data_IF_509941680769
#
_entry.id   IF_509941680769
#
_cell.length_a   1.000
_cell.length_b   1.000
_cell.length_c   1.000
_cell.angle_alpha   90.00
_cell.angle_beta   90.00
_cell.angle_gamma   90.00
#
_symmetry.space_group_name_H-M   'P 1'
#
loop_
_entity.id
_entity.type
_entity.pdbx_description
1 polymer ?
#
# COMPACT_ATOMS: atom_id res chain seq x y z
N UNK A 1 15.61 13.61 22.98
CA UNK A 1 14.49 14.43 23.02
C UNK A 1 13.05 13.35 23.01
N UNK A 2 12.60 12.99 24.48
CA UNK A 2 11.71 11.88 25.12
C UNK A 2 10.38 12.78 25.06
N UNK A 3 9.62 12.46 23.45
CA UNK A 3 8.47 12.79 22.93
C UNK A 3 7.36 11.99 23.95
N UNK A 4 6.33 13.32 24.60
CA UNK A 4 5.90 12.77 25.46
C UNK A 4 4.53 12.16 24.56
N UNK A 5 3.53 11.71 24.45
CA UNK A 5 2.52 10.81 24.09
C UNK A 5 1.35 11.76 23.52
N UNK A 6 1.22 12.82 24.05
CA UNK A 6 0.47 13.63 23.22
C UNK A 6 1.47 14.16 22.38
N UNK A 7 2.66 14.42 22.01
CA UNK A 7 3.11 15.04 21.37
C UNK A 7 3.53 14.11 20.14
N UNK A 8 3.81 13.07 20.34
CA UNK A 8 3.95 11.86 19.55
C UNK A 8 2.54 11.67 18.90
N UNK A 9 1.65 11.45 19.08
CA UNK A 9 0.48 11.46 18.49
C UNK A 9 -0.37 12.31 17.63
N UNK A 10 0.51 14.19 18.29
CA UNK A 10 0.23 15.33 17.14
C UNK A 10 1.25 15.53 15.86
N UNK A 11 2.31 15.00 16.34
CA UNK A 11 3.01 14.78 15.41
C UNK A 11 2.52 14.03 14.14
N UNK A 12 2.34 12.91 14.54
CA UNK A 12 1.48 11.96 13.70
C UNK A 12 0.90 12.21 13.14
N UNK A 13 -0.53 13.03 13.65
CA UNK A 13 -1.43 13.75 12.89
C UNK A 13 -1.22 14.79 12.10
N UNK A 14 -0.34 15.78 12.72
CA UNK A 14 0.12 16.71 11.78
C UNK A 14 1.00 16.45 10.33
N UNK A 15 1.50 15.42 10.39
CA UNK A 15 2.41 14.61 9.42
C UNK A 15 1.06 14.03 8.37
N UNK A 16 0.22 13.41 8.72
CA UNK A 16 -1.28 13.14 7.83
C UNK A 16 -1.83 14.64 7.43
N UNK A 17 -1.93 15.12 8.19
CA UNK A 17 -2.58 16.71 7.80
C UNK A 17 -2.14 17.14 6.57
N UNK A 18 -0.66 17.47 6.85
CA UNK A 18 0.25 18.16 5.41
C UNK A 18 0.04 16.57 4.51
N UNK A 19 -0.03 15.32 4.51
CA UNK A 19 -0.53 14.68 3.49
C UNK A 19 -1.55 15.13 2.61
N UNK A 20 -2.71 15.07 3.47
CA UNK A 20 -4.04 15.50 3.14
C UNK A 20 -4.21 16.65 2.60
N UNK A 21 -3.75 17.97 2.94
CA UNK A 21 -3.44 19.45 2.48
C UNK A 21 -2.38 19.46 1.37
N UNK A 22 -1.50 18.88 0.74
CA UNK A 22 -0.52 18.52 -0.19
C UNK A 22 -1.55 17.64 -1.78
N UNK A 23 -2.26 16.66 -1.71
CA UNK A 23 -3.24 15.87 -1.90
C UNK A 23 -4.23 16.73 -2.57
N UNK A 24 -5.23 17.84 -1.61
CA UNK A 24 -6.03 18.39 -2.28
C UNK A 24 -5.41 19.44 -2.94
N UNK A 25 -4.30 20.19 -2.08
CA UNK A 25 -4.14 21.27 -3.25
C UNK A 25 -3.33 20.40 -4.59
N UNK A 26 -2.93 19.45 -4.64
CA UNK A 26 -2.54 19.04 -5.85
C UNK A 26 -3.69 18.39 -6.80
N UNK A 27 -4.82 18.51 -6.27
CA UNK A 27 -5.89 17.89 -6.86
C UNK A 27 -6.25 15.79 -6.98
N UNK A 28 -5.54 15.86 -6.17
CA UNK A 28 -5.00 14.11 -5.66
C UNK A 28 -4.08 13.55 -6.87
N UNK A 29 -3.26 14.15 -7.50
CA UNK A 29 -2.39 14.34 -8.11
C UNK A 29 -0.79 12.85 -7.68
N UNK A 30 -0.83 13.96 -6.16
CA UNK A 30 -0.14 13.27 -5.35
C UNK A 30 -0.72 12.60 -3.94
N UNK A 31 -0.75 10.94 -3.86
CA UNK A 31 -1.60 10.54 -2.79
C UNK A 31 -0.94 10.87 -1.46
N UNK A 32 -2.24 11.49 -0.48
CA UNK A 32 -1.87 11.97 0.91
C UNK A 32 -0.77 10.73 1.43
N UNK A 33 -1.23 9.27 1.48
CA UNK A 33 -0.28 8.60 2.19
C UNK A 33 1.04 8.47 1.37
N UNK A 34 1.35 8.97 0.28
CA UNK A 34 2.80 8.56 -0.45
C UNK A 34 3.48 10.07 -0.01
N UNK A 35 2.94 11.04 0.17
CA UNK A 35 3.47 12.23 1.30
C UNK A 35 3.70 11.75 2.58
N UNK A 36 2.42 11.53 3.07
CA UNK A 36 2.97 11.07 4.67
C UNK A 36 4.05 10.01 4.79
N UNK A 37 4.00 8.83 3.71
CA UNK A 37 5.27 8.03 3.68
C UNK A 37 6.96 8.82 3.50
N UNK A 38 6.26 9.33 2.67
CA UNK A 38 7.99 10.17 2.51
C UNK A 38 8.52 10.94 3.51
N UNK A 39 7.69 11.84 4.57
CA UNK A 39 7.52 12.46 5.72
C UNK A 39 8.34 11.79 6.68
N UNK A 40 7.53 10.94 6.53
CA UNK A 40 7.90 10.12 8.07
C UNK A 40 9.34 9.37 7.83
N UNK A 41 9.76 8.61 6.20
CA UNK A 41 10.83 8.44 5.89
C UNK A 41 12.11 9.55 6.29
N UNK A 42 11.98 11.22 5.52
CA UNK A 42 12.86 11.34 6.13
C UNK A 42 12.85 12.05 7.39
N UNK A 43 11.98 12.08 7.97
CA UNK A 43 11.47 12.76 9.50
C UNK A 43 12.63 11.70 10.50
N UNK A 44 12.14 10.21 10.09
CA UNK A 44 13.04 9.45 11.05
C UNK A 44 14.40 9.16 10.91
N UNK A 45 14.93 9.66 10.14
CA UNK A 45 16.37 9.95 9.41
C UNK A 45 17.06 11.33 9.76
N UNK A 46 16.28 12.38 9.42
CA UNK A 46 16.84 13.56 10.40
C UNK A 46 16.47 13.91 11.83
N UNK A 47 15.10 13.62 12.22
CA UNK A 47 14.49 14.38 13.44
C UNK A 47 13.35 13.68 14.84
N UNK A 48 12.63 12.44 13.79
CA UNK A 48 11.64 12.17 13.97
C UNK A 48 12.41 10.59 14.87
N UNK A 49 12.19 10.32 16.04
CA UNK A 49 12.14 9.02 17.22
C UNK A 49 11.75 7.50 16.09
N UNK A 50 12.68 6.63 15.98
CA UNK A 50 12.12 5.64 15.50
C UNK A 50 10.63 5.01 15.86
N UNK A 51 11.07 4.95 17.10
CA UNK A 51 9.66 4.62 18.20
C UNK A 51 8.55 5.40 18.19
N UNK A 52 8.37 6.29 17.33
CA UNK A 52 7.29 7.42 17.07
C UNK A 52 6.03 7.03 17.13
N UNK A 53 5.78 6.02 16.64
CA UNK A 53 4.58 5.46 16.03
C UNK A 53 3.94 4.57 17.15
N UNK A 54 4.52 3.83 18.31
CA UNK A 54 4.78 3.27 19.32
C UNK A 54 4.34 4.46 20.87
N UNK A 55 4.91 5.24 20.50
CA UNK A 55 5.04 6.42 21.35
C UNK A 55 3.50 6.97 21.73
N UNK A 56 2.60 7.20 19.75
CA UNK A 56 1.47 7.84 19.51
C UNK A 56 0.49 6.79 20.39
N UNK A 57 1.03 5.46 20.46
CA UNK A 57 -0.30 4.40 20.88
C UNK A 57 -0.57 4.36 19.25
N UNK A 58 -0.30 4.44 18.19
CA UNK A 58 -0.24 3.90 16.96
C UNK A 58 0.14 2.66 15.99
N UNK A 59 1.19 2.26 17.13
CA UNK A 59 1.97 1.21 16.21
C UNK A 59 0.83 -0.34 17.06
N UNK A 60 1.82 -1.43 17.28
CA UNK A 60 0.87 -2.36 18.13
C UNK A 60 0.72 -2.31 19.19
N UNK A 61 -0.40 -2.96 19.82
CA UNK A 61 -1.44 -4.28 18.76
C UNK A 61 -1.88 -3.32 17.93
N UNK A 62 -2.64 -2.02 18.56
CA UNK A 62 -4.02 -0.93 17.80
C UNK A 62 -3.48 -1.14 16.42
N UNK A 63 -2.51 -1.14 15.66
CA UNK A 63 -2.58 -1.41 13.99
C UNK A 63 -2.84 -2.22 13.27
N UNK A 64 -2.82 -4.06 14.24
CA UNK A 64 -3.56 -5.07 13.72
C UNK A 64 -4.57 -5.18 13.77
N UNK A 65 -5.29 -4.38 14.86
CA UNK A 65 -6.61 -4.68 15.70
C UNK A 65 -7.09 -3.95 14.28
N UNK A 66 -6.90 -2.64 13.76
CA UNK A 66 -7.55 -1.84 12.54
C UNK A 66 -6.94 -2.32 11.50
N UNK A 67 -5.89 -3.18 11.36
CA UNK A 67 -6.60 -3.76 10.06
C UNK A 67 -7.43 -5.03 9.93
N UNK A 68 -7.50 -5.74 10.72
CA UNK A 68 -8.49 -6.42 10.95
C UNK A 68 -9.95 -5.91 10.88
N UNK A 69 -9.88 -4.85 11.35
CA UNK A 69 -11.29 -4.10 11.03
C UNK A 69 -11.70 -3.90 9.79
N UNK A 70 -10.85 -3.18 9.38
CA UNK A 70 -10.86 -2.67 7.49
C UNK A 70 -10.61 -3.92 6.79
N UNK A 71 -9.58 -4.88 6.81
CA UNK A 71 -10.24 -6.15 6.39
C UNK A 71 -11.85 -6.90 6.25
N UNK A 72 -12.19 -6.86 7.04
CA UNK A 72 -13.50 -7.21 7.53
C UNK A 72 -14.65 -6.14 6.84
N UNK A 73 -14.44 -4.79 7.21
CA UNK A 73 -15.22 -3.79 6.57
C UNK A 73 -15.07 -3.99 4.69
N UNK A 74 -14.23 -3.70 4.28
CA UNK A 74 -14.08 -3.79 2.92
C UNK A 74 -14.23 -5.26 2.26
N UNK A 75 -14.61 -6.46 2.90
CA UNK A 75 -15.03 -7.63 2.97
C UNK A 75 -16.64 -7.67 2.61
N UNK A 76 -17.35 -6.66 3.67
CA UNK A 76 -18.48 -6.89 4.01
C UNK A 76 -18.99 -5.57 2.53
N UNK A 77 -18.54 -5.08 2.17
CA UNK A 77 -18.76 -3.81 1.13
C UNK A 77 -18.78 -4.67 -0.29
N UNK A 78 -17.91 -6.08 -0.68
CA UNK A 78 -18.26 -6.34 -1.84
C UNK A 78 -19.52 -7.10 -2.40
N UNK A 79 -20.05 -6.72 -2.92
CA UNK A 79 -21.01 -7.67 -3.47
C UNK A 79 -20.62 -8.68 -4.79
N UNK A 80 -21.49 -9.82 -4.19
CA UNK A 80 -20.79 -10.96 -4.67
C UNK A 80 -21.48 -11.13 -6.46
N UNK A 81 -22.67 -10.97 -6.08
CA UNK A 81 -23.46 -10.63 -7.08
C UNK A 81 -22.59 -9.79 -8.71
N UNK A 82 -22.29 -8.42 -8.37
CA UNK A 82 -21.50 -7.35 -8.67
C UNK A 82 -20.11 -7.93 -9.43
N UNK A 83 -19.85 -8.66 -8.54
CA UNK A 83 -18.45 -9.37 -8.62
C UNK A 83 -18.60 -10.61 -9.93
N UNK A 84 -19.25 -11.48 -9.34
CA UNK A 84 -19.56 -12.02 -10.40
C UNK A 84 -20.38 -11.57 -12.11
N UNK A 85 -20.74 -10.15 -12.01
CA UNK A 85 -21.12 -9.69 -13.31
C UNK A 85 -20.26 -9.19 -13.97
N UNK A 86 -19.27 -8.66 -12.92
CA UNK A 86 -17.84 -8.24 -13.69
C UNK A 86 -16.53 -9.81 -13.76
N UNK A 87 -17.23 -10.30 -14.39
CA UNK A 87 -15.95 -11.58 -14.14
C UNK A 87 -15.10 -11.49 -15.02
N UNK A 88 -15.43 -10.86 -16.45
CA UNK A 88 -14.05 -10.16 -17.12
C UNK A 88 -12.95 -9.61 -15.97
N UNK A 89 -13.08 -8.84 -15.11
CA UNK A 89 -12.52 -7.78 -14.53
C UNK A 89 -11.30 -8.87 -13.67
N UNK A 90 -12.59 -9.44 -13.09
CA UNK A 90 -11.74 -10.45 -12.33
C UNK A 90 -10.90 -11.68 -12.54
N UNK A 91 -10.93 -12.09 -13.86
CA UNK A 91 -10.16 -12.57 -15.11
C UNK A 91 -8.77 -11.66 -15.56
N UNK A 92 -9.15 -10.73 -15.88
CA UNK A 92 -8.05 -9.46 -15.80
C UNK A 92 -6.96 -9.31 -14.90
N UNK A 93 -7.86 -9.63 -13.43
CA UNK A 93 -6.87 -9.25 -12.61
C UNK A 93 -6.07 -10.47 -12.25
N UNK A 94 -6.56 -11.42 -11.95
CA UNK A 94 -5.94 -12.83 -12.00
C UNK A 94 -4.84 -12.58 -12.97
N UNK A 95 -5.17 -12.88 -14.26
CA UNK A 95 -3.84 -12.50 -15.47
C UNK A 95 -2.84 -12.07 -15.18
N UNK A 96 -3.20 -9.97 -14.14
CA UNK A 96 -2.63 -9.61 -13.77
C UNK A 96 -1.12 -10.01 -12.55
N UNK A 97 -2.27 -10.97 -11.56
CA UNK A 97 -1.29 -11.88 -10.46
C UNK A 97 -0.28 -12.51 -10.81
N UNK A 98 -1.02 -13.25 -12.18
CA UNK A 98 -0.21 -14.48 -12.71
C UNK A 98 0.77 -14.12 -13.58
N UNK A 99 1.07 -12.78 -14.43
CA UNK A 99 1.80 -11.86 -14.65
C UNK A 99 2.78 -11.42 -13.94
N UNK A 100 2.73 -11.40 -12.81
CA UNK A 100 3.38 -10.50 -11.78
C UNK A 100 4.33 -11.84 -11.57
N UNK A 101 3.84 -13.03 -10.90
CA UNK A 101 4.00 -14.25 -10.43
C UNK A 101 5.09 -14.72 -11.44
N UNK A 102 4.49 -14.74 -12.84
CA UNK A 102 5.47 -15.46 -13.58
C UNK A 102 6.72 -14.56 -13.74
N UNK A 103 6.46 -13.17 -14.06
CA UNK A 103 7.98 -12.24 -14.13
C UNK A 103 8.70 -12.22 -13.00
N UNK A 104 8.39 -12.12 -11.81
CA UNK A 104 9.49 -12.46 -10.88
C UNK A 104 9.83 -13.89 -10.34
N UNK A 105 8.99 -15.07 -10.54
CA UNK A 105 9.34 -15.99 -10.10
C UNK A 105 10.56 -16.40 -11.28
N UNK A 106 10.64 -16.04 -12.60
CA UNK A 106 11.27 -16.33 -13.64
C UNK A 106 12.46 -15.41 -13.71
N UNK A 107 12.18 -13.86 -14.30
CA UNK A 107 13.39 -12.44 -14.23
C UNK A 107 13.56 -12.65 -13.13
N UNK A 108 13.10 -12.30 -11.63
CA UNK A 108 13.66 -12.35 -10.55
C UNK A 108 14.74 -13.41 -9.86
N UNK A 109 13.51 -14.55 -10.33
CA UNK A 109 15.00 -15.61 -9.60
C UNK A 109 16.26 -15.90 -10.23
N UNK A 110 16.58 -15.46 -11.47
CA UNK A 110 17.60 -14.83 -11.97
C UNK A 110 18.56 -13.79 -11.72
N UNK A 111 17.99 -12.90 -11.00
CA UNK A 111 18.85 -12.12 -10.81
C UNK A 111 18.87 -11.83 -9.44
N UNK A 112 18.09 -12.92 -8.46
CA UNK A 112 17.97 -12.56 -7.44
C UNK A 112 18.62 -13.68 -6.43
N UNK A 113 18.02 -14.72 -6.98
CA UNK A 113 17.30 -16.19 -5.88
C UNK A 113 16.60 -16.48 -5.72
N UNK A 114 16.46 -17.95 -5.32
CA UNK A 114 15.01 -18.41 -4.94
C UNK A 114 14.16 -17.90 -3.74
N UNK A 115 15.03 -17.69 -2.75
CA UNK A 115 14.75 -17.19 -1.56
C UNK A 115 13.98 -15.63 -1.01
N UNK A 116 15.16 -14.81 -1.68
CA UNK A 116 14.50 -13.57 -2.10
C UNK A 116 13.61 -13.29 -2.70
N UNK A 117 12.84 -14.32 -3.46
CA UNK A 117 11.71 -13.58 -4.75
C UNK A 117 10.73 -14.59 -4.07
N UNK A 118 10.81 -15.49 -3.50
CA UNK A 118 8.96 -16.36 -2.90
C UNK A 118 9.11 -15.55 -1.75
N UNK A 119 9.91 -14.54 -0.76
CA UNK A 119 9.73 -13.90 0.24
C UNK A 119 9.36 -12.26 -0.55
N UNK A 120 9.90 -12.17 -1.36
CA UNK A 120 9.24 -10.55 -2.10
C UNK A 120 8.06 -10.14 -2.72
N UNK A 121 7.56 -12.01 -3.61
CA UNK A 121 6.53 -11.96 -4.64
C UNK A 121 5.37 -11.67 -3.74
N UNK A 122 4.44 -12.54 -2.64
CA UNK A 122 3.67 -12.15 -2.30
C UNK A 122 3.24 -10.71 -1.58
N UNK A 123 4.43 -10.16 -1.24
CA UNK A 123 3.67 -8.41 -0.56
C UNK A 123 3.40 -7.53 -1.70
N UNK A 124 3.97 -8.03 -2.91
CA UNK A 124 3.54 -6.99 -4.28
C UNK A 124 2.10 -7.09 -4.61
N UNK A 125 1.31 -8.05 -4.50
CA UNK A 125 -0.28 -8.15 -4.78
C UNK A 125 -0.93 -8.37 -3.48
N UNK A 126 -0.65 -9.06 -1.87
CA UNK A 126 -1.41 -9.19 -1.45
C UNK A 126 -1.13 -8.11 0.05
N UNK A 127 -0.33 -7.28 -0.19
CA UNK A 127 -0.49 -6.21 0.50
C UNK A 127 0.35 -6.56 1.88
N UNK A 128 -0.04 -5.42 2.98
CA UNK A 128 0.54 -5.75 4.44
C UNK A 128 0.07 -6.77 5.14
N UNK A 129 -0.63 -7.59 4.45
CA UNK A 129 -1.16 -8.86 5.40
C UNK A 129 -0.31 -9.97 4.77
N UNK A 130 -0.01 -10.02 3.16
CA UNK A 130 1.11 -10.81 2.69
C UNK A 130 2.52 -10.85 3.34
N UNK A 131 2.79 -9.57 3.43
CA UNK A 131 3.82 -8.88 4.04
C UNK A 131 3.89 -9.49 5.05
N UNK A 132 3.30 -9.04 6.36
CA UNK A 132 3.53 -9.64 7.69
C UNK A 132 3.59 -11.69 7.62
N UNK A 133 2.67 -12.21 6.93
CA UNK A 133 2.75 -13.37 6.26
C UNK A 133 4.12 -14.08 6.10
N UNK A 134 4.46 -13.39 5.05
CA UNK A 134 6.08 -13.83 4.79
C UNK A 134 7.12 -13.43 5.62
N UNK A 135 6.89 -12.35 6.02
CA UNK A 135 8.17 -11.80 7.09
C UNK A 135 8.25 -12.91 8.52
N UNK A 136 6.91 -13.56 9.31
CA UNK A 136 6.85 -14.38 10.18
C UNK A 136 7.50 -15.93 9.85
N UNK A 137 6.87 -16.31 8.28
CA UNK A 137 7.57 -17.23 7.46
C UNK A 137 8.87 -17.66 7.54
N UNK A 138 9.41 -16.23 7.61
CA UNK A 138 10.91 -16.38 7.40
C UNK A 138 11.08 -16.18 8.57
N UNK A 139 10.98 -15.41 9.40
CA UNK A 139 11.63 -15.87 10.84
C UNK A 139 11.17 -17.15 11.47
N UNK A 140 10.77 -17.73 11.14
CA UNK A 140 10.32 -19.22 11.27
C UNK A 140 11.11 -19.79 10.97
N UNK A 141 11.68 -19.76 9.88
CA UNK A 141 12.70 -20.44 9.53
C UNK A 141 14.25 -20.21 9.62
N UNK A 142 14.21 -19.06 10.86
CA UNK A 142 15.60 -18.58 10.71
C UNK A 142 16.11 -17.24 10.36
N UNK A 143 15.30 -16.95 8.44
CA UNK A 143 16.18 -16.41 7.82
C UNK A 143 15.48 -14.95 8.28
N UNK A 144 16.02 -14.27 9.00
CA UNK A 144 15.90 -13.01 9.33
C UNK A 144 16.18 -11.37 8.74
N UNK A 145 16.69 -11.79 7.80
CA UNK A 145 17.53 -10.89 6.30
C UNK A 145 16.09 -10.53 5.93
N UNK A 146 15.52 -11.36 5.04
CA UNK A 146 14.74 -11.87 4.36
C UNK A 146 13.22 -11.64 4.80
N UNK A 147 12.95 -11.81 6.25
CA UNK A 147 12.11 -11.30 7.33
C UNK A 147 11.89 -9.33 7.23
N UNK A 148 12.80 -9.14 6.55
CA UNK A 148 12.75 -7.53 7.00
C UNK A 148 12.62 -7.00 5.04
N UNK A 149 12.79 -7.84 4.73
CA UNK A 149 12.99 -7.61 2.87
C UNK A 149 11.00 -8.08 2.37
N UNK A 150 10.62 -8.64 3.04
CA UNK A 150 9.39 -8.97 2.79
C UNK A 150 8.64 -7.44 2.84
N UNK A 151 9.01 -6.85 3.83
CA UNK A 151 8.25 -5.40 4.50
C UNK A 151 9.24 -4.67 3.69
N UNK A 152 10.10 -4.32 3.53
CA UNK A 152 11.44 -3.47 2.31
C UNK A 152 10.28 -3.27 1.08
N UNK A 153 9.93 -4.44 0.31
CA UNK A 153 9.21 -4.59 -0.65
C UNK A 153 8.00 -4.00 -0.95
N UNK A 154 6.93 -4.41 0.30
CA UNK A 154 5.93 -3.69 0.45
C UNK A 154 5.67 -2.16 -0.07
N UNK A 155 6.86 -1.66 1.00
CA UNK A 155 6.76 -0.23 1.06
C UNK A 155 7.53 0.49 -0.28
N UNK A 156 8.68 -0.79 -0.62
CA UNK A 156 9.21 0.72 -1.73
C UNK A 156 8.18 -0.14 -2.57
N UNK A 157 7.43 -1.20 -3.24
CA UNK A 157 6.54 -1.10 -4.35
C UNK A 157 5.74 0.28 -4.03
N UNK A 158 4.93 0.82 -2.83
CA UNK A 158 4.10 1.51 -2.52
C UNK A 158 4.48 3.44 -3.31
N UNK A 159 5.88 3.63 -2.82
CA UNK A 159 6.39 4.64 -3.90
C UNK A 159 6.17 4.67 -5.41
N UNK A 160 6.65 3.61 -6.12
CA UNK A 160 6.26 3.53 -7.32
C UNK A 160 5.05 3.14 -7.82
N UNK A 161 4.27 2.93 -6.99
CA UNK A 161 3.03 2.61 -7.36
C UNK A 161 1.42 3.09 -7.00
N UNK A 162 2.01 4.21 -6.16
CA UNK A 162 1.28 5.45 -5.62
C UNK A 162 0.88 6.29 -6.83
N UNK A 163 2.11 6.60 -7.19
CA UNK A 163 2.34 7.77 -8.56
C UNK A 163 1.66 7.09 -9.80
N UNK A 164 2.34 6.06 -10.47
CA UNK A 164 2.00 5.26 -11.51
C UNK A 164 0.19 5.43 -11.20
N UNK A 165 -0.73 4.93 -10.51
CA UNK A 165 -1.80 4.42 -10.12
C UNK A 165 -2.90 6.12 -10.33
N UNK A 166 -2.01 7.21 -9.12
CA UNK A 166 -2.39 8.34 -9.64
C UNK A 166 -2.34 8.82 -11.17
N UNK A 167 -1.40 8.33 -12.16
CA UNK A 167 -1.54 9.12 -13.68
C UNK A 167 -2.46 8.32 -14.38
N UNK A 168 -2.74 6.80 -14.18
CA UNK A 168 -3.84 6.16 -14.41
C UNK A 168 -4.96 6.08 -14.76
N UNK A 169 -5.63 6.35 -13.20
CA UNK A 169 -6.88 7.00 -12.93
C UNK A 169 -6.86 8.77 -13.08
N UNK A 170 -6.15 9.17 -13.00
CA UNK A 170 -6.51 10.78 -13.56
C UNK A 170 -6.78 10.95 -14.74
N UNK A 171 -5.84 9.98 -15.86
CA UNK A 171 -5.97 9.60 -17.54
C UNK A 171 -7.72 9.41 -17.32
N UNK A 172 -8.06 8.52 -17.07
CA UNK A 172 -9.52 7.72 -17.06
C UNK A 172 -10.07 8.32 -16.78
N UNK A 173 -10.41 9.18 -15.35
CA UNK A 173 -11.30 10.17 -15.17
C UNK A 173 -11.82 11.36 -16.09
N UNK A 174 -10.63 11.97 -16.75
CA UNK A 174 -10.41 12.60 -17.61
C UNK A 174 -11.37 12.12 -18.84
N UNK A 175 -11.03 10.93 -19.49
CA UNK A 175 -11.55 10.15 -20.65
C UNK A 175 -13.12 10.27 -20.40
N UNK A 176 -13.61 9.76 -18.77
CA UNK A 176 -14.70 9.84 -18.69
C UNK A 176 -15.78 10.76 -18.23
N UNK A 177 -15.32 11.66 -18.34
CA UNK A 177 -15.49 13.20 -18.45
C UNK A 177 -15.56 13.85 -19.46
N UNK A 178 -14.77 13.49 -19.86
CA UNK A 178 -15.20 14.52 -21.27
C UNK A 178 -16.39 13.09 -22.48
N UNK A 179 -16.16 11.88 -22.38
CA UNK A 179 -16.79 11.01 -22.77
C UNK A 179 -18.63 11.59 -22.22
N UNK A 180 -18.65 12.01 -21.01
CA UNK A 180 -19.85 12.18 -20.51
C UNK A 180 -20.58 13.48 -20.89
N UNK A 181 -19.56 14.87 -20.67
CA UNK A 181 -20.31 15.97 -21.34
C UNK A 181 -20.27 15.80 -22.87
N UNK A 182 -19.21 14.96 -23.65
CA UNK A 182 -20.50 14.86 -24.99
C UNK A 182 -21.36 14.26 -25.03
N UNK A 183 -22.02 13.83 -24.14
CA UNK A 183 -23.47 12.52 -23.94
C UNK A 183 -23.16 11.68 -24.49
N UNK A 184 -21.99 10.94 -24.40
CA UNK A 184 -21.44 9.27 -25.15
C UNK A 184 -21.90 8.56 -24.08
N UNK A 185 -21.94 9.14 -22.66
CA UNK A 185 -21.80 8.17 -21.63
C UNK A 185 -22.85 8.71 -20.46
N UNK A 186 -24.09 8.32 -19.87
CA UNK A 186 -25.37 8.19 -19.26
C UNK A 186 -24.58 8.52 -17.38
N UNK A 187 -25.21 9.70 -16.76
CA UNK A 187 -24.47 9.03 -15.36
C UNK A 187 -25.76 8.26 -15.15
N UNK A 188 -25.34 6.64 -14.83
CA UNK A 188 -25.80 6.32 -13.90
C UNK A 188 -26.00 6.44 -12.36
#
# INVERSE_FOLDING_TARGET
>A
MNFDLIAAFTIVLFILYIGDFISTKTKAFVPSVFVAAVLFLLGFWTILPENLIDLACLGQPLATLSMYLLLVHMGTMLNLKELAAQWRTVVISLGGIIGISLGTLTIGKYLFGWETVVISTPPLTGGIVAALMMQNAAMEKGLVELSVLAIVMYVTQGFFGYPLTAIALKREGKRLLTAFRKGEIKAE
#
